data_IF_261056003500
#
_entry.id   IF_261056003500
#
_cell.length_a   1.000
_cell.length_b   1.000
_cell.length_c   1.000
_cell.angle_alpha   90.00
_cell.angle_beta   90.00
_cell.angle_gamma   90.00
#
_symmetry.space_group_name_H-M   'P 1'
#
loop_
_entity.id
_entity.type
_entity.pdbx_description
1 polymer ?
#
# COMPACT_ATOMS: atom_id res chain seq x y z
N UNK A 1 -14.23 5.65 -15.13
CA UNK A 1 -13.93 5.36 -14.39
C UNK A 1 -14.55 3.86 -13.86
N UNK A 2 -13.51 2.71 -14.06
CA UNK A 2 -13.71 1.41 -13.09
C UNK A 2 -13.04 0.88 -12.29
N UNK A 3 -13.25 0.56 -11.31
CA UNK A 3 -12.99 0.28 -9.46
C UNK A 3 -12.85 -1.07 -9.22
N UNK A 4 -12.04 -1.70 -8.23
CA UNK A 4 -12.16 -2.93 -7.56
C UNK A 4 -11.94 -2.51 -6.13
N UNK A 5 -13.14 -2.90 -5.48
CA UNK A 5 -13.21 -2.85 -3.90
C UNK A 5 -12.78 -4.59 -3.81
N UNK A 6 -11.83 -4.42 -2.76
CA UNK A 6 -11.34 -5.90 -2.25
C UNK A 6 -11.88 -5.32 -0.59
N UNK A 7 -12.43 -6.32 -0.15
CA UNK A 7 -13.71 -6.68 1.05
C UNK A 7 -12.54 -6.80 2.10
N UNK A 8 -11.70 -7.90 1.92
CA UNK A 8 -10.83 -8.74 2.59
C UNK A 8 -11.49 -10.03 3.61
N UNK A 9 -10.68 -10.67 4.09
CA UNK A 9 -11.80 -11.74 4.80
C UNK A 9 -12.29 -11.79 6.05
N UNK A 10 -12.07 -10.20 6.37
CA UNK A 10 -12.52 -9.86 8.22
C UNK A 10 -13.98 -8.73 8.15
N UNK A 11 -14.17 -8.79 7.03
CA UNK A 11 -15.66 -7.69 7.16
C UNK A 11 -16.85 -8.17 6.83
N UNK A 12 -17.70 -8.32 8.16
CA UNK A 12 -18.64 -9.14 8.59
C UNK A 12 -19.22 -9.43 7.18
N UNK A 13 -20.02 -10.47 7.63
CA UNK A 13 -20.92 -10.86 6.08
C UNK A 13 -21.86 -10.27 5.62
N UNK A 14 -22.87 -9.64 6.36
CA UNK A 14 -24.09 -8.62 6.21
C UNK A 14 -23.10 -7.87 5.47
N UNK A 15 -22.57 -6.96 5.93
CA UNK A 15 -21.49 -5.82 5.11
C UNK A 15 -21.62 -5.62 3.69
N UNK A 16 -20.56 -7.38 3.72
CA UNK A 16 -20.21 -7.65 2.44
C UNK A 16 -20.94 -8.21 1.45
N UNK A 17 -22.27 -8.93 1.92
CA UNK A 17 -23.49 -9.42 0.93
C UNK A 17 -24.20 -7.96 -0.06
N UNK A 18 -24.46 -7.03 1.05
CA UNK A 18 -24.88 -5.80 0.94
C UNK A 18 -23.83 -5.23 -0.33
N UNK A 19 -22.60 -5.11 -0.29
CA UNK A 19 -21.84 -4.10 -1.32
C UNK A 19 -21.84 -5.01 -2.22
N UNK A 20 -21.66 -6.58 -2.38
CA UNK A 20 -21.73 -7.35 -3.69
C UNK A 20 -23.43 -6.90 -4.19
N UNK A 21 -24.52 -6.77 -3.68
CA UNK A 21 -25.86 -6.20 -3.75
C UNK A 21 -25.72 -4.57 -5.10
N UNK A 22 -24.86 -4.18 -4.20
CA UNK A 22 -24.57 -2.43 -4.62
C UNK A 22 -23.90 -2.46 -5.60
N UNK A 23 -22.88 -3.60 -5.78
CA UNK A 23 -22.11 -3.72 -6.98
C UNK A 23 -22.45 -4.40 -7.96
N UNK A 24 -23.03 -5.23 -8.06
CA UNK A 24 -23.73 -6.06 -8.70
C UNK A 24 -25.19 -4.86 -9.94
N UNK A 25 -25.24 -4.23 -9.26
CA UNK A 25 -26.16 -2.82 -10.29
C UNK A 25 -24.92 -1.31 -10.91
N UNK A 26 -24.02 -1.75 -10.39
CA UNK A 26 -22.54 -1.08 -10.88
C UNK A 26 -21.62 -1.35 -12.39
N UNK A 27 -22.01 -1.88 -13.34
CA UNK A 27 -21.17 -2.54 -14.36
C UNK A 27 -19.78 -1.66 -14.41
N UNK A 28 -19.59 -0.71 -14.11
CA UNK A 28 -18.04 -0.42 -14.14
C UNK A 28 -16.79 -0.70 -12.35
N UNK A 29 -17.93 -1.54 -11.76
CA UNK A 29 -17.53 -1.82 -9.79
C UNK A 29 -17.44 -3.38 -9.89
N UNK A 30 -16.21 -3.60 -9.63
CA UNK A 30 -15.81 -5.19 -9.18
C UNK A 30 -15.78 -5.40 -8.31
N UNK A 31 -16.42 -5.86 -6.88
CA UNK A 31 -16.30 -6.46 -5.64
C UNK A 31 -15.55 -8.21 -5.18
N UNK A 32 -14.57 -7.54 -4.97
CA UNK A 32 -14.03 -9.12 -4.51
C UNK A 32 -13.62 -9.30 -3.23
N UNK A 33 -14.33 -10.25 -2.43
CA UNK A 33 -13.87 -10.85 -1.51
C UNK A 33 -12.48 -10.60 -0.89
N UNK A 34 -11.79 -11.57 -1.84
CA UNK A 34 -10.08 -11.89 -1.67
C UNK A 34 -9.64 -11.85 -2.53
N UNK A 35 -8.14 -11.66 -2.73
CA UNK A 35 -7.04 -11.62 -3.81
C UNK A 35 -5.70 -12.10 -3.15
N UNK A 36 -5.21 -13.12 -3.87
CA UNK A 36 -4.40 -13.79 -3.55
C UNK A 36 -2.52 -12.83 -3.13
N UNK A 37 -3.06 -12.04 -4.07
CA UNK A 37 -1.92 -11.22 -4.38
C UNK A 37 -2.33 -10.09 -5.06
N UNK A 38 -2.42 -8.83 -4.25
CA UNK A 38 -2.88 -7.24 -4.41
C UNK A 38 -2.07 -6.60 -5.42
N UNK A 39 -0.66 -6.68 -5.21
CA UNK A 39 0.54 -6.45 -5.98
C UNK A 39 0.28 -5.99 -7.57
N UNK A 40 -0.78 -6.75 -8.28
CA UNK A 40 -0.42 -6.72 -9.50
C UNK A 40 -1.83 -5.73 -9.45
N UNK A 41 -2.77 -5.75 -8.92
CA UNK A 41 -3.82 -4.62 -8.79
C UNK A 41 -3.37 -3.39 -8.57
N UNK A 42 -2.81 -3.47 -7.02
CA UNK A 42 -2.06 -2.18 -7.22
C UNK A 42 -0.94 -1.61 -7.98
N UNK A 43 -0.45 -2.34 -8.73
CA UNK A 43 0.53 -2.14 -10.21
C UNK A 43 -0.18 -1.40 -11.42
N UNK A 44 -1.38 -1.80 -11.41
CA UNK A 44 -2.45 -1.78 -12.45
C UNK A 44 -3.32 -0.35 -12.12
N UNK A 45 -2.93 0.23 -10.92
CA UNK A 45 -4.37 0.75 -10.57
C UNK A 45 -3.47 2.39 -10.76
N UNK A 46 -4.41 3.23 -11.49
CA UNK A 46 -4.35 4.68 -11.25
C UNK A 46 -4.41 5.27 -9.77
N UNK A 47 -5.01 5.23 -8.89
CA UNK A 47 -5.38 5.86 -7.41
C UNK A 47 -5.60 4.09 -6.67
N UNK A 48 -5.47 4.56 -5.41
CA UNK A 48 -5.56 3.40 -4.70
C UNK A 48 -5.66 4.16 -3.22
N UNK A 49 -6.93 3.42 -2.50
CA UNK A 49 -7.53 3.78 -1.35
C UNK A 49 -7.24 3.07 -0.33
N UNK A 50 -6.75 3.44 0.44
CA UNK A 50 -6.29 1.85 1.55
C UNK A 50 -6.19 2.09 2.99
N UNK A 51 -6.07 1.05 4.17
CA UNK A 51 -6.26 1.23 5.44
C UNK A 51 -4.43 1.31 5.81
N UNK A 52 -3.79 1.11 4.29
CA UNK A 52 -1.85 1.85 4.94
C UNK A 52 -1.57 0.47 5.81
N UNK A 53 -1.83 -0.52 5.47
CA UNK A 53 -0.97 -1.82 6.52
C UNK A 53 0.10 -1.78 5.78
N UNK A 54 1.48 -2.39 6.46
CA UNK A 54 3.07 -2.34 5.80
C UNK A 54 2.71 -2.89 4.43
N UNK A 55 2.39 -3.82 4.35
CA UNK A 55 2.51 -4.61 2.93
C UNK A 55 1.66 -3.44 1.25
N UNK A 56 0.75 -3.03 2.11
CA UNK A 56 -0.11 -2.29 0.85
C UNK A 56 0.84 -0.54 0.83
N UNK A 57 1.15 -0.54 2.08
CA UNK A 57 2.15 0.54 2.22
C UNK A 57 3.80 0.11 1.09
N UNK A 58 4.12 -0.72 1.06
CA UNK A 58 5.63 -0.84 0.26
C UNK A 58 4.89 -1.52 -0.77
N UNK A 59 3.57 -1.77 -1.73
CA UNK A 59 3.24 -2.14 -2.81
C UNK A 59 2.74 -0.37 -3.32
N UNK A 60 2.13 0.19 -2.91
CA UNK A 60 2.05 1.64 -3.52
C UNK A 60 3.06 2.48 -3.44
N UNK A 61 4.15 2.35 -2.91
CA UNK A 61 5.27 3.39 -2.81
C UNK A 61 6.35 2.31 -3.83
N UNK A 62 6.22 1.94 -3.85
CA UNK A 62 7.86 0.54 -4.84
C UNK A 62 6.97 0.97 -6.45
N UNK A 63 5.80 1.16 -6.36
CA UNK A 63 5.37 1.13 -7.72
C UNK A 63 4.85 3.24 -8.07
N UNK A 64 5.19 3.84 -6.81
CA UNK A 64 4.91 5.12 -7.12
C UNK A 64 3.54 5.37 -7.51
N UNK A 65 2.38 5.13 -7.00
CA UNK A 65 0.98 5.18 -6.61
C UNK A 65 0.34 6.42 -6.22
N UNK A 66 -0.04 7.10 -7.03
CA UNK A 66 -1.07 7.65 -6.23
C UNK A 66 -2.41 7.41 -4.77
N UNK A 67 -1.49 7.50 -3.89
CA UNK A 67 -2.84 6.57 -3.11
C UNK A 67 -3.55 7.94 -1.97
N UNK A 68 -4.79 7.12 -1.08
CA UNK A 68 -4.95 7.86 -0.57
C UNK A 68 -5.06 7.03 1.20
N UNK A 69 -4.10 6.94 2.08
CA UNK A 69 -4.51 6.41 3.36
C UNK A 69 -5.11 6.70 4.71
N UNK A 70 -5.97 5.91 4.52
CA UNK A 70 -7.05 5.92 5.85
C UNK A 70 -6.61 4.78 6.82
N UNK A 71 -5.58 5.66 7.69
CA UNK A 71 -4.84 4.49 8.82
C UNK A 71 -5.89 3.94 9.86
N UNK A 72 -5.84 2.88 10.60
CA UNK A 72 -6.57 2.62 11.91
C UNK A 72 -5.63 3.12 12.55
N UNK A 73 -6.12 4.40 13.60
CA UNK A 73 -5.14 5.14 14.86
C UNK A 73 -5.99 4.87 16.19
N UNK A 74 -6.43 3.59 16.59
CA UNK A 74 -7.01 2.69 17.51
C UNK A 74 -6.49 1.08 17.57
N UNK A 75 -6.38 0.37 18.39
CA UNK A 75 -6.01 0.89 19.52
C UNK A 75 -4.24 0.99 19.78
N UNK A 76 -3.83 0.44 18.43
CA UNK A 76 -2.37 1.05 18.09
C UNK A 76 -1.97 1.83 17.16
N UNK A 77 -0.78 2.96 17.63
CA UNK A 77 -0.73 4.13 16.22
C UNK A 77 -0.11 3.99 14.82
N UNK A 78 0.68 2.79 14.79
CA UNK A 78 1.96 2.75 14.03
C UNK A 78 1.65 2.80 12.56
N UNK A 79 0.10 2.82 11.98
CA UNK A 79 -0.19 3.05 10.88
C UNK A 79 -0.62 4.28 10.59
N UNK A 80 -0.95 5.12 11.67
CA UNK A 80 -1.35 6.44 11.66
C UNK A 80 0.15 7.41 12.01
N UNK A 81 1.41 6.97 12.81
CA UNK A 81 2.21 7.49 12.47
C UNK A 81 2.83 7.29 10.82
N UNK A 82 3.08 6.07 10.72
CA UNK A 82 3.60 5.31 9.25
C UNK A 82 3.16 6.32 8.47
N UNK A 83 1.61 6.68 8.04
CA UNK A 83 1.09 7.34 6.95
C UNK A 83 1.36 8.77 6.95
N UNK A 84 1.48 9.46 8.29
CA UNK A 84 1.76 10.90 8.86
C UNK A 84 2.65 11.00 7.50
N UNK A 85 4.22 9.91 8.46
CA UNK A 85 5.60 10.31 7.80
C UNK A 85 5.88 10.14 6.07
N UNK A 86 5.25 9.32 5.85
CA UNK A 86 5.10 8.84 4.12
C UNK A 86 4.27 10.82 4.09
N UNK A 87 3.20 10.72 4.56
CA UNK A 87 2.62 12.04 3.86
C UNK A 87 3.38 13.24 4.07
N UNK A 88 4.61 13.29 4.73
CA UNK A 88 5.32 14.55 4.80
C UNK A 88 6.41 14.54 3.94
N UNK A 89 6.70 13.26 3.10
CA UNK A 89 7.39 13.08 2.54
C UNK A 89 7.38 13.42 0.81
N UNK A 90 5.85 13.70 0.71
CA UNK A 90 5.03 14.11 -0.55
C UNK A 90 4.95 12.94 -1.34
N UNK A 91 4.61 11.32 -0.10
CA UNK A 91 4.75 10.45 -1.50
C UNK A 91 3.45 9.70 -0.80
N UNK A 92 2.31 10.30 -0.07
CA UNK A 92 1.08 9.71 0.00
C UNK A 92 0.29 10.57 0.47
N UNK A 93 -0.82 10.72 0.37
CA UNK A 93 -2.41 11.38 0.64
C UNK A 93 -2.48 10.77 1.80
N UNK A 94 -3.16 11.55 3.10
CA UNK A 94 -3.74 11.07 4.43
C UNK A 94 -5.04 11.48 4.53
N UNK A 95 -6.40 10.63 4.58
CA UNK A 95 -7.45 11.08 5.27
C UNK A 95 -7.28 10.86 6.87
N UNK A 96 -7.51 11.32 7.71
CA UNK A 96 -7.71 10.36 9.49
C UNK A 96 -9.15 9.96 9.30
N UNK A 97 -9.28 8.62 10.20
CA UNK A 97 -10.45 8.10 9.66
C UNK A 97 -11.53 8.96 10.64
N UNK A 98 -11.34 10.19 11.18
CA UNK A 98 -12.98 10.95 11.40
C UNK A 98 -13.10 12.02 10.75
N UNK A 99 -12.09 12.06 9.72
CA UNK A 99 -12.75 12.56 8.45
C UNK A 99 -13.73 11.99 7.44
N UNK A 100 -13.60 10.48 7.71
CA UNK A 100 -13.51 9.63 6.34
C UNK A 100 -14.94 9.56 6.43
N UNK A 101 -15.58 10.07 4.84
CA UNK A 101 -16.84 10.30 4.91
C UNK A 101 -16.89 10.01 2.78
N UNK A 102 -18.37 9.76 2.41
CA UNK A 102 -18.47 9.09 0.99
C UNK A 102 -18.15 10.53 0.23
N UNK A 103 -18.40 11.82 0.78
CA UNK A 103 -17.86 13.35 0.17
C UNK A 103 -16.04 13.69 0.29
N UNK A 104 -15.71 13.12 1.38
CA UNK A 104 -13.78 13.18 1.45
C UNK A 104 -13.24 12.42 0.37
N UNK A 105 -14.06 10.83 0.05
CA UNK A 105 -13.51 10.00 -1.23
C UNK A 105 -13.71 10.46 -2.22
N UNK A 106 -14.65 11.42 -2.31
CA UNK A 106 -15.47 11.54 -3.63
C UNK A 106 -14.49 12.84 -4.25
N UNK A 107 -14.60 13.74 -3.36
CA UNK A 107 -13.26 14.86 -3.36
C UNK A 107 -11.70 14.71 -3.99
N UNK A 108 -11.30 13.67 -3.41
CA UNK A 108 -10.22 13.02 -3.81
C UNK A 108 -9.96 12.32 -4.67
N UNK A 109 -10.89 11.28 -4.96
CA UNK A 109 -11.14 11.38 -6.45
C UNK A 109 -11.34 11.54 -7.68
N UNK A 110 -12.03 13.35 -7.64
CA UNK A 110 -12.18 13.73 -8.59
C UNK A 110 -10.90 15.02 -8.72
N UNK A 111 -10.16 14.81 -7.58
CA UNK A 111 -8.65 15.94 -8.30
C UNK A 111 -8.18 15.58 -9.46
N UNK A 112 -7.68 16.40 -9.98
CA UNK A 112 -5.96 16.39 -10.97
C UNK A 112 -5.11 15.91 -9.74
N UNK A 113 -4.59 14.84 -9.75
CA UNK A 113 -3.25 15.04 -9.10
C UNK A 113 -1.83 14.77 -9.86
N UNK A 114 -2.09 15.42 -10.48
CA UNK A 114 -0.67 15.58 -11.85
C UNK A 114 -0.25 13.90 -11.83
N UNK A 115 1.49 14.15 -12.01
CA UNK A 115 2.33 13.06 -12.39
C UNK A 115 2.61 12.04 -11.18
N UNK A 116 2.67 10.82 -11.37
CA UNK A 116 3.07 9.66 -9.87
C UNK A 116 3.77 10.40 -9.10
N UNK A 117 3.85 10.04 -7.53
CA UNK A 117 4.93 10.29 -7.06
C UNK A 117 6.20 9.73 -6.70
N UNK A 118 6.97 10.77 -6.55
CA UNK A 118 8.63 9.74 -6.98
C UNK A 118 8.95 9.32 -5.60
N UNK A 119 8.64 8.10 -5.27
CA UNK A 119 8.78 7.70 -3.86
C UNK A 119 10.18 7.20 -3.97
N UNK A 120 10.61 6.53 -4.89
CA UNK A 120 12.41 5.99 -4.69
C UNK A 120 13.30 7.02 -5.04
N UNK A 121 12.95 8.61 -4.67
CA UNK A 121 13.96 9.60 -5.07
C UNK A 121 14.02 10.26 -3.13
N UNK A 122 12.92 9.74 -2.70
CA UNK A 122 12.38 10.18 -1.41
C UNK A 122 12.55 9.05 -0.31
N UNK A 123 13.14 7.86 -0.51
CA UNK A 123 13.04 6.86 0.58
C UNK A 123 14.06 5.69 -0.21
N UNK A 124 14.98 5.55 0.27
CA UNK A 124 15.66 4.30 -0.29
C UNK A 124 15.20 2.59 -0.14
N UNK A 125 14.80 2.15 -1.08
CA UNK A 125 14.65 0.43 -1.25
C UNK A 125 15.43 -0.21 -1.53
N UNK A 126 16.65 0.59 -1.11
CA UNK A 126 18.02 -0.83 -1.16
C UNK A 126 18.15 -1.27 -0.01
N UNK A 127 17.25 -1.30 1.06
CA UNK A 127 17.91 -2.25 2.44
C UNK A 127 18.05 -3.41 2.51
N UNK A 128 17.20 -4.47 1.46
CA UNK A 128 17.78 -5.47 1.57
C UNK A 128 19.58 -5.54 1.34
N UNK A 129 20.12 -4.93 0.15
CA UNK A 129 21.48 -4.44 -0.36
C UNK A 129 21.81 -3.97 0.87
N UNK A 130 21.52 -3.26 1.66
CA UNK A 130 22.49 -2.08 2.90
C UNK A 130 22.79 -3.08 4.47
N UNK A 131 21.54 -3.72 4.14
CA UNK A 131 21.59 -4.81 5.81
C UNK A 131 22.91 -5.71 5.85
N UNK A 132 22.91 -6.19 4.94
CA UNK A 132 24.58 -7.10 4.94
C UNK A 132 25.44 -6.37 5.25
N UNK A 133 26.00 -4.93 4.94
CA UNK A 133 26.71 -4.12 4.87
C UNK A 133 27.22 -3.42 6.54
N UNK A 134 26.02 -3.10 7.04
CA UNK A 134 25.49 -2.69 7.91
C UNK A 134 25.92 -3.70 9.34
N UNK A 135 25.41 -4.98 8.91
CA UNK A 135 25.76 -5.94 9.67
C UNK A 135 27.24 -6.39 9.90
N UNK A 136 28.04 -6.15 8.69
CA UNK A 136 29.53 -6.14 8.42
C UNK A 136 30.48 -5.32 9.60
N UNK A 137 30.07 -3.97 9.00
CA UNK A 137 30.56 -2.88 10.00
C UNK A 137 30.24 -2.71 11.49
N UNK A 138 28.87 -3.61 11.82
CA UNK A 138 28.74 -3.65 13.22
C UNK A 138 29.51 -5.05 14.22
N UNK A 139 29.88 -6.12 12.70
CA UNK A 139 30.66 -7.22 13.65
C UNK A 139 32.56 -6.84 13.91
N UNK A 140 32.60 -5.87 12.94
CA UNK A 140 34.42 -5.28 13.06
C UNK A 140 34.58 -6.50 11.85
N UNK A 141 33.64 -7.24 11.17
CA UNK A 141 34.25 -7.62 10.19
C UNK A 141 34.44 -7.02 8.51
N UNK A 142 35.81 -7.09 7.71
CA UNK A 142 35.89 -6.40 6.52
C UNK A 142 34.65 -6.74 6.06
N UNK A 143 34.41 -6.22 4.93
CA UNK A 143 33.33 -6.14 4.06
C UNK A 143 33.85 -6.73 3.04
N UNK A 144 33.75 -8.03 3.06
CA UNK A 144 34.71 -8.88 2.60
C UNK A 144 33.82 -10.68 2.27
N UNK A 145 32.91 -10.77 1.51
CA UNK A 145 32.87 -11.78 0.77
C UNK A 145 31.45 -13.05 1.37
N UNK A 146 30.72 -11.83 0.45
CA UNK A 146 29.17 -12.49 0.51
C UNK A 146 29.17 -13.65 -0.17
N UNK A 147 29.50 -15.01 -0.43
CA UNK A 147 29.56 -16.01 -1.10
C UNK A 147 28.18 -15.95 -1.26
N UNK A 148 27.87 -16.05 -2.90
CA UNK A 148 26.57 -16.84 -3.44
C UNK A 148 26.36 -17.92 -2.95
N UNK A 149 25.21 -18.15 -2.28
CA UNK A 149 24.62 -19.34 -1.27
C UNK A 149 24.08 -19.63 -2.70
N UNK A 150 24.29 -21.78 -3.00
CA UNK A 150 23.72 -21.93 -3.95
C UNK A 150 22.72 -21.74 -4.35
N UNK A 151 22.44 -22.13 -6.05
CA UNK A 151 21.27 -21.59 -6.33
C UNK A 151 20.75 -22.89 -5.94
N UNK A 152 19.29 -22.55 -5.72
CA UNK A 152 18.33 -23.60 -5.35
C UNK A 152 17.67 -23.51 -6.44
N UNK A 153 18.17 -25.19 -7.12
CA UNK A 153 17.29 -26.07 -8.46
C UNK A 153 15.85 -26.39 -7.93
N UNK A 154 15.02 -25.14 -8.39
CA UNK A 154 13.69 -25.98 -8.64
C UNK A 154 13.26 -26.90 -9.48
N UNK A 155 13.16 -28.14 -9.00
CA UNK A 155 12.64 -29.25 -10.06
C UNK A 155 11.32 -29.34 -9.77
#
# INVERSE_FOLDING_TARGET
MTGVLVTGPYMAEETRRRLQRLGAKRAQIKVLEFVPESAPLIARADRVIAMGGYNTMCEVLSFGKHALIVPRVKPKPEQWIRAQRMSELGVVDVLHPRDLSPAALSRWLARDLGPPPRSRSRIDFGGLTRIPQLLAELLEEPAGAAQEGPAVAVG
#
